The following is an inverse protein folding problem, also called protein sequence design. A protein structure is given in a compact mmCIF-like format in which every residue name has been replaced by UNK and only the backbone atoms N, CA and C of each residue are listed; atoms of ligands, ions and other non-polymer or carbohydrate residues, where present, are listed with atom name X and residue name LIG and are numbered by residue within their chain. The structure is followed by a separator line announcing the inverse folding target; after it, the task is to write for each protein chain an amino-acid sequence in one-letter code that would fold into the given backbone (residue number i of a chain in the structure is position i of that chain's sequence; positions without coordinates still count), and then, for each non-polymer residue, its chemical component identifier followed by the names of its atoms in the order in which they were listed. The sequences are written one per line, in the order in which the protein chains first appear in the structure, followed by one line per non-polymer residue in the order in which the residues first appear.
data_IF_558906406263
#
_entry.id   IF_558906406263
#
_cell.length_a   1.000
_cell.length_b   1.000
_cell.length_c   1.000
_cell.angle_alpha   90.00
_cell.angle_beta   90.00
_cell.angle_gamma   90.00
#
_symmetry.space_group_name_H-M   'P 1'
#
loop_
_entity.id
_entity.type
_entity.pdbx_description
1 polymer ?
#
# COMPACT_ATOMS: atom_id res chain seq x y z
N UNK A 1 -10.35 21.68 5.78
CA UNK A 1 -10.27 20.40 5.18
C UNK A 1 -10.28 20.42 3.71
N UNK A 2 -9.55 20.50 2.74
CA UNK A 2 -9.69 20.18 1.37
C UNK A 2 -9.68 18.48 0.76
N UNK A 3 -10.58 18.99 -0.27
CA UNK A 3 -10.96 17.51 -1.43
C UNK A 3 -9.96 18.00 -2.45
N UNK A 4 -9.35 16.97 -3.57
CA UNK A 4 -8.84 17.37 -4.16
C UNK A 4 -8.69 16.03 -5.35
N UNK A 5 -9.82 15.91 -6.37
CA UNK A 5 -9.97 14.71 -7.49
C UNK A 5 -8.28 14.98 -8.13
N UNK A 6 -7.65 13.57 -7.78
CA UNK A 6 -6.32 13.61 -8.12
C UNK A 6 -6.23 12.54 -9.19
N UNK A 7 -6.83 11.53 -9.09
CA UNK A 7 -6.73 10.97 -10.44
C UNK A 7 -8.50 9.90 -10.63
N UNK A 8 -8.30 8.96 -11.46
CA UNK A 8 -9.36 8.36 -12.30
C UNK A 8 -8.88 7.40 -12.91
N UNK A 9 -8.91 6.01 -12.48
CA UNK A 9 -8.53 4.48 -12.64
C UNK A 9 -9.87 3.61 -12.95
N UNK A 10 -9.65 2.56 -13.96
CA UNK A 10 -10.15 1.46 -14.15
C UNK A 10 -11.51 1.94 -14.84
N UNK A 11 -11.50 2.89 -16.05
CA UNK A 11 -12.25 3.16 -17.10
C UNK A 11 -12.89 3.79 -16.73
N UNK A 12 -12.87 5.02 -15.31
CA UNK A 12 -13.52 6.31 -14.41
C UNK A 12 -14.66 5.27 -13.54
N UNK A 13 -14.39 4.01 -13.27
CA UNK A 13 -14.88 3.66 -12.05
C UNK A 13 -14.28 3.60 -10.70
N UNK A 14 -13.27 3.95 -10.83
CA UNK A 14 -12.54 4.61 -9.01
C UNK A 14 -11.86 6.01 -9.51
N UNK A 15 -12.20 6.77 -8.12
CA UNK A 15 -11.62 8.38 -8.08
C UNK A 15 -10.80 8.18 -6.94
N UNK A 16 -9.97 8.65 -7.07
CA UNK A 16 -8.74 8.93 -6.22
C UNK A 16 -9.00 10.14 -5.57
N UNK A 17 -9.37 10.44 -4.63
CA UNK A 17 -9.11 11.60 -3.53
C UNK A 17 -8.26 11.91 -2.94
N UNK A 18 -7.38 13.36 -3.15
CA UNK A 18 -6.35 13.53 -2.23
C UNK A 18 -7.15 14.18 -0.67
N UNK A 19 -6.83 14.45 0.34
CA UNK A 19 -7.48 15.03 1.62
C UNK A 19 -6.28 15.41 2.13
N UNK A 20 -6.22 17.10 2.33
CA UNK A 20 -5.87 17.85 2.50
C UNK A 20 -6.21 18.74 4.16
N UNK A 21 -5.10 18.38 5.22
CA UNK A 21 -5.53 18.94 6.74
C UNK A 21 -4.51 19.78 7.32
N UNK A 22 -4.67 20.36 8.09
CA UNK A 22 -3.79 20.85 8.76
C UNK A 22 -2.78 20.66 8.94
N UNK A 23 -2.39 19.51 9.65
CA UNK A 23 -0.92 18.59 9.73
C UNK A 23 -0.56 17.23 8.97
N UNK A 24 -1.37 17.20 7.83
CA UNK A 24 -1.04 16.12 7.21
C UNK A 24 -2.09 16.07 5.87
N UNK A 25 -2.01 14.85 4.86
CA UNK A 25 -2.43 14.47 3.76
C UNK A 25 -3.32 13.68 4.03
N UNK A 26 -4.25 12.63 3.65
CA UNK A 26 -4.73 11.33 3.54
C UNK A 26 -5.16 10.98 1.42
N UNK A 27 -5.34 9.72 1.35
CA UNK A 27 -6.17 9.55 0.52
C UNK A 27 -6.68 8.94 0.74
N UNK A 28 -8.01 8.87 -0.59
CA UNK A 28 -9.41 8.17 -0.68
C UNK A 28 -9.87 7.54 -1.98
N UNK A 29 -9.66 6.33 -1.83
CA UNK A 29 -10.28 5.36 -3.21
C UNK A 29 -11.92 5.53 -2.94
N UNK A 30 -12.39 5.88 -3.66
CA UNK A 30 -13.73 5.99 -4.51
C UNK A 30 -14.18 4.80 -4.98
N UNK A 31 -14.92 4.13 -5.05
CA UNK A 31 -15.56 3.14 -6.41
C UNK A 31 -16.89 3.62 -6.13
N UNK A 32 -17.35 3.66 -7.68
CA UNK A 32 -18.63 4.36 -7.90
C UNK A 32 -19.58 3.22 -7.49
N UNK A 33 -19.89 1.97 -7.27
CA UNK A 33 -20.72 1.03 -7.06
C UNK A 33 -20.56 0.79 -5.37
N UNK A 34 -19.45 1.65 -4.70
CA UNK A 34 -19.57 1.23 -2.99
C UNK A 34 -19.24 2.13 -2.05
N UNK A 35 -18.89 2.00 -0.83
CA UNK A 35 -18.00 3.22 -0.04
C UNK A 35 -16.81 3.54 -0.67
N UNK A 36 -16.13 4.43 -0.30
CA UNK A 36 -14.85 5.27 0.09
C UNK A 36 -13.98 4.31 0.60
N UNK A 37 -12.96 4.11 0.11
CA UNK A 37 -11.69 3.61 0.94
C UNK A 37 -10.64 4.82 1.64
N UNK A 38 -10.32 4.85 2.66
CA UNK A 38 -9.24 4.99 3.08
C UNK A 38 -8.36 4.57 2.80
N UNK A 39 -7.13 5.14 2.46
CA UNK A 39 -5.57 4.36 2.27
C UNK A 39 -4.40 4.87 2.65
N UNK A 40 -4.72 6.12 2.87
CA UNK A 40 -3.62 6.46 4.24
C UNK A 40 -2.84 7.58 3.12
N UNK A 41 -1.79 6.93 2.13
CA UNK A 41 -1.13 7.38 0.52
C UNK A 41 -1.80 6.68 -0.33
N UNK A 42 -1.65 7.92 -1.71
CA UNK A 42 -1.70 7.26 -2.63
C UNK A 42 -1.21 6.11 -2.81
N UNK A 43 -2.43 5.16 -3.36
CA UNK A 43 -2.07 3.93 -3.69
C UNK A 43 -1.78 3.37 -5.24
N UNK A 44 -0.81 2.62 -4.97
CA UNK A 44 -0.41 1.63 -6.74
C UNK A 44 -0.94 0.73 -7.04
N UNK A 45 -1.94 0.81 -8.27
CA UNK A 45 -2.32 -0.31 -8.91
C UNK A 45 -1.61 -1.11 -9.57
N UNK A 46 -2.05 -2.66 -9.57
CA UNK A 46 -1.35 -3.70 -9.92
C UNK A 46 -1.80 -2.90 -12.02
N UNK A 47 -0.97 -4.19 -12.71
CA UNK A 47 -1.47 -3.30 -13.81
C UNK A 47 -2.53 -3.80 -14.84
N UNK A 48 -2.90 -5.11 -14.41
CA UNK A 48 -4.14 -5.29 -14.64
C UNK A 48 -5.85 -4.37 -13.78
N UNK A 49 -5.15 -3.63 -12.86
CA UNK A 49 -6.31 -2.74 -12.37
C UNK A 49 -7.31 -3.89 -11.15
N UNK A 50 -6.58 -4.99 -11.07
CA UNK A 50 -7.74 -5.95 -10.18
C UNK A 50 -7.48 -6.13 -8.08
N UNK A 51 -5.98 -5.66 -8.10
CA UNK A 51 -5.38 -5.31 -6.80
C UNK A 51 -4.95 -3.91 -7.24
N UNK A 52 -4.84 -3.22 -6.27
CA UNK A 52 -3.78 -1.91 -5.79
C UNK A 52 -3.74 -2.10 -3.98
N UNK A 53 -2.06 -1.32 -4.05
CA UNK A 53 -1.17 -1.16 -2.56
C UNK A 53 -1.10 0.25 -1.85
N UNK A 54 -1.03 -0.02 -0.93
CA UNK A 54 -0.96 1.97 -0.32
C UNK A 54 0.08 1.15 0.87
N UNK A 55 1.02 2.70 1.50
CA UNK A 55 1.33 2.71 2.44
C UNK A 55 0.33 3.32 3.58
N UNK A 56 0.77 3.09 4.68
CA UNK A 56 -0.28 3.62 5.93
C UNK A 56 0.54 3.77 6.95
N UNK A 57 0.79 5.53 7.47
CA UNK A 57 1.39 5.47 8.68
C UNK A 57 0.77 6.08 9.40
N UNK A 58 0.28 5.52 10.75
CA UNK A 58 -0.19 5.74 11.81
C UNK A 58 0.59 7.00 12.43
N UNK A 59 0.23 8.36 12.64
CA UNK A 59 0.81 9.44 12.99
C UNK A 59 0.07 9.24 14.64
N UNK A 60 -0.92 8.63 14.90
CA UNK A 60 -1.65 9.33 16.43
C UNK A 60 -1.67 8.18 17.83
N UNK A 61 -0.87 6.83 17.52
CA UNK A 61 -0.35 6.37 18.24
C UNK A 61 0.22 5.36 18.67
N UNK A 62 1.57 5.43 17.99
CA UNK A 62 2.62 4.66 17.73
C UNK A 62 2.95 4.24 16.48
N UNK A 63 4.70 4.37 16.29
CA UNK A 63 5.03 4.67 14.86
C UNK A 63 4.70 3.20 14.26
N UNK A 64 4.09 3.66 13.48
CA UNK A 64 3.35 1.99 13.32
C UNK A 64 3.04 2.27 11.50
N UNK A 65 4.19 1.56 10.39
CA UNK A 65 3.74 1.66 9.07
C UNK A 65 2.63 0.54 9.09
N UNK A 66 2.13 0.55 7.85
CA UNK A 66 1.81 -0.81 7.46
C UNK A 66 1.27 -0.93 6.29
N UNK A 67 2.06 -1.63 5.09
CA UNK A 67 1.51 -1.87 3.61
C UNK A 67 0.15 -2.96 3.40
N UNK A 68 -0.58 -2.27 3.19
CA UNK A 68 -1.91 -2.85 2.84
C UNK A 68 -2.65 -2.69 1.34
N UNK A 69 -2.85 -4.20 0.79
CA UNK A 69 -3.19 -5.00 -0.59
C UNK A 69 -4.84 -5.15 -0.36
N UNK A 70 -5.49 -4.80 -1.52
CA UNK A 70 -7.01 -4.94 -1.82
C UNK A 70 -7.28 -5.42 -3.12
N UNK A 71 -8.54 -6.19 -3.36
CA UNK A 71 -8.98 -6.50 -4.07
C UNK A 71 -9.39 -5.33 -4.80
N UNK A 72 -9.80 -4.50 -6.39
CA UNK A 72 -10.57 -4.02 -6.47
C UNK A 72 -12.29 -4.44 -6.51
N UNK A 73 -12.90 -3.29 -6.18
CA UNK A 73 -13.93 -3.93 -5.53
C UNK A 73 -14.27 -4.41 -4.29
N UNK A 74 -13.40 -4.61 -3.47
CA UNK A 74 -13.53 -5.30 -1.94
C UNK A 74 -12.99 -3.93 -1.39
N UNK A 75 -14.13 -3.27 0.22
CA UNK A 75 -13.96 -2.62 1.30
C UNK A 75 -12.59 -3.06 1.69
N UNK A 76 -12.61 -4.31 2.02
CA UNK A 76 -11.18 -5.29 3.05
C UNK A 76 -10.40 -5.18 2.39
N UNK A 77 -9.30 -5.43 2.68
CA UNK A 77 -7.72 -5.73 2.02
C UNK A 77 -7.93 -7.37 2.37
N UNK A 78 -7.18 -7.96 1.46
CA UNK A 78 -6.15 -9.56 1.63
C UNK A 78 -5.20 -9.37 2.40
N UNK A 79 -4.18 -8.43 2.31
CA UNK A 79 -3.52 -8.54 2.85
C UNK A 79 -3.14 -7.32 4.04
N UNK A 80 -2.85 -7.51 5.02
CA UNK A 80 -2.06 -6.13 6.04
C UNK A 80 -0.71 -6.70 6.72
N UNK A 81 0.50 -5.68 6.43
CA UNK A 81 1.23 -5.96 7.06
C UNK A 81 1.89 -4.91 7.81
N UNK A 82 2.42 -5.36 9.10
CA UNK A 82 3.01 -4.15 9.81
C UNK A 82 4.59 -3.64 9.64
N UNK A 83 5.14 -2.85 9.16
CA UNK A 83 6.58 -2.43 9.26
C UNK A 83 7.16 -2.21 10.57
N UNK A 84 6.52 -2.34 11.74
CA UNK A 84 6.37 -1.69 12.70
C UNK A 84 7.35 -0.69 13.04
N UNK A 85 8.11 0.34 13.71
CA UNK A 85 8.88 1.20 13.91
C UNK A 85 8.84 1.77 12.04
N UNK A 86 9.33 1.10 11.46
CA UNK A 86 9.27 1.97 9.96
C UNK A 86 8.08 2.74 8.98
N UNK A 87 9.07 3.23 8.25
CA UNK A 87 7.42 3.87 7.14
C UNK A 87 7.76 3.08 5.78
N UNK A 88 6.58 2.32 5.23
CA UNK A 88 6.85 1.77 3.98
C UNK A 88 6.46 2.82 2.89
N UNK A 89 7.36 2.81 1.73
CA UNK A 89 7.56 3.91 0.58
C UNK A 89 7.69 2.96 -0.97
N UNK A 90 7.94 3.71 -1.67
CA UNK A 90 8.38 2.85 -2.81
C UNK A 90 7.70 1.70 -3.26
N UNK A 91 6.35 1.60 -3.56
CA UNK A 91 5.70 0.64 -3.48
C UNK A 91 5.41 0.66 -5.38
N UNK A 92 5.75 -0.50 -5.36
CA UNK A 92 6.14 -0.46 -7.09
C UNK A 92 5.71 -2.76 -7.14
N UNK A 93 4.82 -2.49 -8.27
CA UNK A 93 4.50 -3.83 -8.82
C UNK A 93 5.39 -4.81 -9.50
N UNK A 94 5.80 -5.99 -9.25
CA UNK A 94 6.32 -6.05 -10.40
C UNK A 94 5.50 -7.68 -10.70
N UNK A 95 5.26 -7.15 -12.01
CA UNK A 95 3.78 -7.81 -12.94
C UNK A 95 2.50 -8.08 -12.19
N UNK A 96 1.58 -9.08 -11.78
CA UNK A 96 0.53 -9.38 -11.25
C UNK A 96 0.59 -9.48 -9.75
N UNK A 97 2.05 -10.17 -9.08
CA UNK A 97 1.72 -11.18 -8.20
C UNK A 97 3.39 -10.52 -7.33
N UNK A 98 3.45 -9.65 -7.58
CA UNK A 98 4.55 -9.01 -6.70
C UNK A 98 4.31 -7.36 -6.48
N UNK A 99 5.02 -7.12 -5.15
CA UNK A 99 4.66 -5.76 -4.72
C UNK A 99 6.21 -5.81 -4.48
N UNK A 100 6.90 -5.07 -4.18
CA UNK A 100 7.83 -4.42 -3.52
C UNK A 100 7.92 -2.99 -3.02
N UNK A 101 8.28 -2.88 -1.73
CA UNK A 101 8.37 -1.45 -1.28
C UNK A 101 9.82 -1.55 -0.32
N UNK A 102 10.18 -0.28 -0.03
CA UNK A 102 10.76 -0.20 1.11
C UNK A 102 10.32 0.22 2.24
N UNK A 103 11.16 0.39 3.81
CA UNK A 103 10.40 0.20 4.61
C UNK A 103 12.09 1.72 5.11
N UNK A 104 11.96 2.65 5.84
CA UNK A 104 12.70 3.20 6.91
C UNK A 104 12.36 3.60 8.04
N UNK A 105 13.49 3.56 8.81
CA UNK A 105 13.06 3.77 10.94
C UNK A 105 13.03 2.54 10.75
N UNK A 106 13.60 1.25 10.30
CA UNK A 106 12.54 -0.36 11.10
C UNK A 106 12.12 -0.99 9.93
N UNK A 107 12.38 -2.44 10.49
CA UNK A 107 11.79 -3.69 9.47
C UNK A 107 10.46 -4.53 10.07
N UNK A 108 9.71 -4.76 9.02
CA UNK A 108 8.48 -5.39 8.47
C UNK A 108 8.57 -6.97 9.63
N UNK A 109 9.86 -7.29 10.05
CA UNK A 109 9.92 -9.10 10.27
C UNK A 109 10.94 -8.91 11.81
N UNK A 110 10.79 -7.68 12.61
CA UNK A 110 11.16 -7.60 14.30
C UNK A 110 12.77 -7.53 13.88
N UNK A 111 13.48 -7.66 12.60
CA UNK A 111 14.87 -6.91 12.42
C UNK A 111 15.09 -5.58 12.43
N UNK A 112 15.93 -5.21 13.30
CA UNK A 112 16.75 -3.97 12.86
C UNK A 112 17.44 -3.93 11.55
N UNK A 113 16.60 -3.06 10.62
CA UNK A 113 16.82 -2.90 9.28
C UNK A 113 17.46 -1.48 9.50
N UNK A 114 18.97 -1.83 9.77
CA UNK A 114 19.66 -0.10 9.78
C UNK A 114 20.01 0.25 8.23
N UNK A 115 19.65 -0.43 7.27
CA UNK A 115 19.98 -0.33 6.24
C UNK A 115 18.31 0.35 4.86
N UNK A 116 18.06 1.31 5.35
CA UNK A 116 17.28 2.33 4.58
C UNK A 116 16.73 1.31 3.07
N UNK A 117 17.87 1.18 2.48
CA UNK A 117 17.87 0.66 0.70
C UNK A 117 17.98 -0.71 0.74
N UNK A 118 16.80 -1.49 1.66
CA UNK A 118 16.50 -2.68 1.33
C UNK A 118 15.30 -2.97 0.91
N UNK A 119 14.92 -3.38 -0.08
CA UNK A 119 13.53 -3.83 -0.63
C UNK A 119 12.56 -5.37 0.15
N UNK A 120 11.73 -5.51 0.75
CA UNK A 120 10.44 -5.90 1.22
C UNK A 120 9.70 -6.10 -0.14
N UNK A 121 9.55 -7.74 -0.31
CA UNK A 121 8.15 -8.06 -1.10
C UNK A 121 7.22 -8.96 -0.86
N UNK A 122 6.18 -8.52 -1.38
CA UNK A 122 4.79 -8.98 -0.83
C UNK A 122 4.28 -9.81 -2.14
N UNK A 123 4.18 -11.13 -1.94
CA UNK A 123 4.25 -12.12 -3.42
C UNK A 123 3.18 -12.82 -3.39
N UNK A 124 2.51 -12.88 -3.87
CA UNK A 124 1.11 -13.82 -4.48
C UNK A 124 1.52 -15.45 -4.08
N UNK A 125 1.53 -16.16 -2.88
CA UNK A 125 1.31 -17.66 -2.86
C UNK A 125 0.08 -18.22 -2.92
N UNK A 126 -0.30 -19.39 -3.36
CA UNK A 126 -1.27 -19.98 -3.08
C UNK A 126 -1.38 -20.68 -1.44
N UNK A 127 -2.51 -20.58 -0.74
CA UNK A 127 -3.70 -19.19 -0.78
C UNK A 127 -3.37 -18.51 -0.16
N UNK A 128 -2.07 -18.09 -0.41
CA UNK A 128 -2.09 -16.41 0.56
C UNK A 128 -1.05 -15.50 0.01
N UNK A 129 -1.18 -14.07 0.07
CA UNK A 129 0.47 -13.38 -0.03
C UNK A 129 1.13 -13.56 1.03
N UNK A 130 2.14 -13.55 0.65
CA UNK A 130 3.47 -14.07 1.69
C UNK A 130 4.86 -12.88 1.52
N UNK A 131 5.23 -12.42 2.85
CA UNK A 131 5.93 -11.12 2.70
C UNK A 131 7.99 -11.97 3.01
N UNK A 132 8.27 -11.65 2.36
CA UNK A 132 9.93 -11.86 2.07
C UNK A 132 11.18 -11.12 1.79
N UNK A 133 12.03 -11.14 2.63
CA UNK A 133 13.10 -10.12 2.36
C UNK A 133 13.60 -10.52 1.29
N UNK A 134 13.88 -11.45 0.85
CA UNK A 134 14.45 -11.76 -0.59
C UNK A 134 13.55 -11.43 -1.46
N UNK A 135 14.36 -10.71 -3.04
CA UNK A 135 13.63 -10.82 -3.93
C UNK A 135 13.53 -12.30 -4.36
N UNK A 136 11.49 -12.61 -4.90
CA UNK A 136 11.79 -13.83 -5.56
C UNK A 136 11.94 -13.65 -6.56
N UNK A 137 12.58 -14.94 -7.06
CA UNK A 137 12.23 -15.47 -8.70
C UNK A 137 11.22 -14.31 -9.55
N UNK A 138 9.89 -14.66 -9.59
CA UNK A 138 9.06 -13.98 -10.35
C UNK A 138 8.87 -12.89 -9.65
N UNK A 139 9.37 -12.00 -9.78
CA UNK A 139 9.28 -10.51 -8.94
C UNK A 139 10.44 -9.91 -9.94
N UNK A 140 10.58 -9.86 -11.29
CA UNK A 140 11.10 -9.54 -12.53
C UNK A 140 10.93 -7.15 -12.32
#
# INVERSE_FOLDING_TARGET
MVYTLDRVWAAERLFGIRLSFYEGMDYMVIDRIGAGIQTGERPVFAPSGRYFASAFIDHAGGNGGWVRLWPVGSDLPVRAVVTGNGEPADLVWHGETCLSFKVTGGGPLGGRSTDDTRNWYLVAAVPEWRLTERRPAGCR
#
